data_IF_113428939867
#
_entry.id   IF_113428939867
#
_cell.length_a   1.000
_cell.length_b   1.000
_cell.length_c   1.000
_cell.angle_alpha   90.00
_cell.angle_beta   90.00
_cell.angle_gamma   90.00
#
_symmetry.space_group_name_H-M   'P 1'
#
loop_
_entity.id
_entity.type
_entity.pdbx_description
1 polymer ?
#
# COMPACT_ATOMS: atom_id res chain seq x y z
N UNK A 1 14.67 -2.02 0.01
CA UNK A 1 13.56 -0.96 0.46
C UNK A 1 11.87 -1.51 0.15
N UNK A 2 11.27 -1.43 1.26
CA UNK A 2 9.74 -1.60 1.94
C UNK A 2 8.90 -0.77 0.41
N UNK A 3 8.71 -1.80 -0.22
CA UNK A 3 7.57 -1.14 -1.15
C UNK A 3 6.48 -2.14 -0.95
N UNK A 4 5.34 -1.16 -1.11
CA UNK A 4 3.74 -1.80 -1.24
C UNK A 4 3.56 -1.48 -2.39
N UNK A 5 2.15 -2.51 -3.54
CA UNK A 5 1.54 -2.76 -4.28
C UNK A 5 0.46 -2.60 -4.43
N UNK A 6 -0.38 -0.81 -4.01
CA UNK A 6 -1.97 -1.26 -4.33
C UNK A 6 -2.47 -1.17 -5.77
N UNK A 7 -3.78 -2.39 -5.92
CA UNK A 7 -4.03 -2.77 -6.85
C UNK A 7 -5.53 -2.36 -6.81
N UNK A 8 -6.47 -2.62 -7.71
CA UNK A 8 -7.31 -2.56 -8.11
C UNK A 8 -8.17 -3.98 -7.95
N UNK A 9 -8.90 -4.75 -7.08
CA UNK A 9 -9.59 -6.05 -7.01
C UNK A 9 -11.06 -5.87 -7.30
N UNK A 10 -11.66 -5.87 -8.86
CA UNK A 10 -13.06 -5.68 -9.37
C UNK A 10 -13.54 -6.86 -9.14
N UNK A 11 -13.02 -8.50 -8.72
CA UNK A 11 -13.63 -9.57 -8.98
C UNK A 11 -14.52 -10.32 -7.53
N UNK A 12 -13.26 -9.91 -6.57
CA UNK A 12 -13.82 -10.54 -5.20
C UNK A 12 -12.77 -9.90 -3.84
N UNK A 13 -14.07 -8.88 -3.12
CA UNK A 13 -13.34 -8.43 -2.34
C UNK A 13 -13.54 -7.08 -2.01
N UNK A 14 -12.60 -6.56 -0.94
CA UNK A 14 -12.77 -4.89 -1.22
C UNK A 14 -11.91 -4.30 -2.42
N UNK A 15 -12.65 -3.26 -2.90
CA UNK A 15 -12.06 -2.95 -4.36
C UNK A 15 -10.63 -2.64 -4.98
N UNK A 16 -9.99 -2.01 -3.53
CA UNK A 16 -9.13 -1.85 -3.59
C UNK A 16 -8.03 -3.01 -2.61
N UNK A 17 -6.78 -3.53 -3.26
CA UNK A 17 -5.70 -4.48 -1.87
C UNK A 17 -4.38 -3.62 -2.56
N UNK A 18 -3.77 -3.87 -1.45
CA UNK A 18 -2.35 -3.58 -1.03
C UNK A 18 -1.44 -4.45 -0.29
N UNK A 19 -0.79 -5.06 -1.10
CA UNK A 19 0.32 -5.65 -0.57
C UNK A 19 1.87 -5.32 -1.46
N UNK A 20 2.97 -6.35 0.04
CA UNK A 20 4.30 -5.84 -0.47
C UNK A 20 5.35 -6.04 1.01
N UNK A 21 6.17 -5.17 1.24
CA UNK A 21 7.45 -5.26 2.21
C UNK A 21 6.51 -4.00 2.87
N UNK A 22 6.44 -4.02 4.39
CA UNK A 22 7.04 -3.18 5.79
C UNK A 22 8.01 -3.38 6.27
N UNK A 23 9.18 -2.58 6.33
CA UNK A 23 10.68 -3.04 7.14
C UNK A 23 10.52 -4.75 6.51
N UNK A 24 10.48 -5.33 7.13
CA UNK A 24 11.27 -6.68 7.61
C UNK A 24 9.77 -7.78 7.54
N UNK A 25 8.57 -7.21 7.06
CA UNK A 25 7.77 -8.21 7.25
C UNK A 25 6.76 -7.97 6.19
N UNK A 26 5.92 -8.95 5.45
CA UNK A 26 5.36 -8.26 4.33
C UNK A 26 3.48 -8.31 4.98
N UNK A 27 3.38 -6.82 3.73
CA UNK A 27 1.88 -6.16 4.57
C UNK A 27 0.63 -6.94 3.31
N UNK A 28 -0.20 -6.92 4.00
CA UNK A 28 -1.60 -7.07 3.19
C UNK A 28 -2.31 -5.96 3.63
N UNK A 29 -3.59 -5.39 2.89
CA UNK A 29 -4.58 -4.52 3.35
C UNK A 29 -5.30 -4.49 2.42
N UNK A 30 -6.56 -4.34 3.06
CA UNK A 30 -7.86 -4.27 1.45
C UNK A 30 -8.52 -3.57 2.31
N UNK A 31 -9.21 -2.29 0.79
CA UNK A 31 -10.25 -1.33 1.31
C UNK A 31 -11.27 -0.86 0.17
N UNK A 32 -12.43 -0.35 0.56
CA UNK A 32 -13.17 -0.18 -0.77
C UNK A 32 -12.69 1.83 -1.27
N UNK A 33 -11.94 1.89 -0.96
CA UNK A 33 -11.27 3.11 -1.49
C UNK A 33 -9.91 3.46 -1.30
N UNK A 34 -9.39 3.92 -2.03
CA UNK A 34 -7.76 3.98 -2.39
C UNK A 34 -7.39 5.12 -1.27
N UNK A 35 -7.78 5.91 -0.72
CA UNK A 35 -7.61 6.81 0.43
C UNK A 35 -7.89 5.92 1.72
N UNK A 36 -8.78 5.60 1.95
CA UNK A 36 -9.08 4.11 3.17
C UNK A 36 -7.61 3.55 3.33
N UNK A 37 -7.52 2.94 2.20
CA UNK A 37 -6.15 1.76 1.97
C UNK A 37 -5.10 2.32 2.17
N UNK A 38 -4.59 3.73 1.72
CA UNK A 38 -3.18 4.52 1.71
C UNK A 38 -3.31 4.81 3.73
N UNK A 39 -4.22 4.99 4.11
CA UNK A 39 -4.67 5.43 5.70
C UNK A 39 -4.29 4.54 6.49
N UNK A 40 -4.55 2.69 6.19
CA UNK A 40 -4.14 1.83 6.61
C UNK A 40 -2.62 1.45 6.84
N UNK A 41 -2.45 1.75 5.09
CA UNK A 41 -0.42 1.44 5.17
C UNK A 41 0.07 2.45 6.24
N UNK A 42 -0.31 3.99 6.04
CA UNK A 42 0.26 4.89 7.12
C UNK A 42 0.06 4.98 8.33
N UNK A 43 -1.13 4.44 8.96
CA UNK A 43 -0.94 3.75 9.82
C UNK A 43 -0.03 2.27 10.35
N UNK A 44 0.11 1.68 9.71
CA UNK A 44 1.11 0.50 10.11
C UNK A 44 2.51 0.75 9.72
N UNK A 45 3.07 1.44 8.75
CA UNK A 45 4.18 1.80 8.45
C UNK A 45 4.52 2.98 9.73
N UNK A 46 3.46 3.97 10.42
CA UNK A 46 3.67 4.48 11.45
C UNK A 46 4.38 3.57 12.57
N UNK A 47 3.53 2.57 12.42
CA UNK A 47 3.63 1.64 14.33
C UNK A 47 4.94 0.72 14.35
N UNK A 48 4.80 0.51 13.01
CA UNK A 48 6.09 0.12 12.33
C UNK A 48 7.77 0.24 12.60
N UNK A 49 7.74 1.75 12.56
CA UNK A 49 8.79 2.91 12.47
C UNK A 49 9.31 2.72 10.75
N UNK A 50 8.44 1.97 9.79
CA UNK A 50 8.87 1.87 8.46
C UNK A 50 8.50 3.02 7.54
N UNK A 51 9.47 3.27 6.40
CA UNK A 51 8.67 3.77 5.58
C UNK A 51 8.54 3.41 4.40
N UNK A 52 7.15 2.28 3.40
CA UNK A 52 7.15 1.94 2.57
C UNK A 52 6.89 2.96 1.37
N UNK A 53 7.42 2.87 0.25
CA UNK A 53 7.01 2.95 -1.16
C UNK A 53 5.75 2.58 -1.52
N UNK A 54 4.52 3.49 -1.42
CA UNK A 54 3.05 2.97 -2.06
C UNK A 54 3.56 3.24 -3.82
N UNK A 55 2.95 2.20 -4.57
CA UNK A 55 2.65 2.57 -5.81
C UNK A 55 1.68 1.90 -6.28
N UNK A 56 0.95 2.58 -7.34
CA UNK A 56 -0.53 1.27 -7.65
C UNK A 56 0.03 1.45 -9.02
N UNK A 57 -0.45 -0.23 -9.23
CA UNK A 57 -0.06 -0.80 -10.27
C UNK A 57 -1.56 -1.60 -10.56
N UNK A 58 -1.49 -2.30 -12.19
CA UNK A 58 -2.89 -2.74 -12.80
C UNK A 58 -3.02 -3.88 -12.00
N UNK A 59 -1.57 -5.04 -12.42
CA UNK A 59 -1.59 -6.65 -11.65
C UNK A 59 -0.27 -6.33 -10.86
N UNK A 60 -0.43 -6.77 -9.57
CA UNK A 60 0.46 -6.74 -8.57
C UNK A 60 1.63 -8.15 -9.09
N UNK A 61 1.36 -9.03 -9.75
CA UNK A 61 1.91 -10.32 -10.10
C UNK A 61 3.15 -9.77 -11.86
N UNK A 62 2.39 -8.47 -12.14
CA UNK A 62 3.44 -8.55 -13.51
C UNK A 62 4.42 -7.60 -12.53
N UNK A 63 5.47 -7.93 -13.58
CA UNK A 63 7.08 -6.76 -13.73
C UNK A 63 6.28 -5.61 -14.69
N UNK A 64 5.21 -4.72 -13.87
CA UNK A 64 4.92 -3.77 -14.84
C UNK A 64 6.06 -2.22 -14.09
N UNK A 65 5.75 -1.04 -14.80
CA UNK A 65 5.82 -0.05 -14.44
C UNK A 65 4.19 0.88 -13.81
N UNK A 66 4.57 0.93 -12.60
CA UNK A 66 4.23 1.86 -11.49
C UNK A 66 2.76 2.79 -12.30
N UNK A 67 1.90 2.54 -12.66
CA UNK A 67 0.83 3.77 -12.86
C UNK A 67 0.97 4.60 -12.13
N UNK A 68 0.98 5.28 -11.12
CA UNK A 68 1.32 6.16 -10.01
C UNK A 68 2.12 5.63 -8.97
N UNK A 69 2.34 6.71 -8.21
CA UNK A 69 3.09 6.63 -6.72
C UNK A 69 2.33 7.59 -6.15
N UNK A 70 2.08 6.85 -4.72
CA UNK A 70 1.44 7.72 -3.63
C UNK A 70 2.26 8.14 -2.81
N UNK A 71 2.53 9.29 -2.41
CA UNK A 71 3.05 9.65 -0.84
C UNK A 71 2.25 9.68 -0.02
N UNK A 72 2.84 8.38 0.76
CA UNK A 72 2.50 8.59 2.15
C UNK A 72 2.01 10.22 2.98
N UNK A 73 1.38 10.40 3.83
CA UNK A 73 1.37 11.62 4.60
C UNK A 73 2.24 11.44 5.60
N UNK A 74 3.38 12.22 6.02
CA UNK A 74 3.81 12.41 6.74
C UNK A 74 3.63 11.97 8.18
N UNK A 75 4.09 10.29 8.57
CA UNK A 75 3.38 10.05 10.11
C UNK A 75 3.67 11.12 10.82
N UNK A 76 2.62 12.38 11.41
CA UNK A 76 3.18 12.80 12.70
C UNK A 76 3.18 12.19 14.23
N UNK A 77 4.62 11.15 14.52
CA UNK A 77 4.66 10.99 15.44
C UNK A 77 4.34 11.97 16.32
N UNK A 78 3.01 12.06 17.45
CA UNK A 78 2.72 13.02 18.82
C UNK A 78 3.38 12.23 20.09
#
# INVERSE_FOLDING_TARGET
MSRIKAYQNPDRGPAWCAEGEMGEFSYYAGADTLEELTSLIAEAAAESGASPEVIVVSDPDADEAPIASIDLPAVVSQ
#
